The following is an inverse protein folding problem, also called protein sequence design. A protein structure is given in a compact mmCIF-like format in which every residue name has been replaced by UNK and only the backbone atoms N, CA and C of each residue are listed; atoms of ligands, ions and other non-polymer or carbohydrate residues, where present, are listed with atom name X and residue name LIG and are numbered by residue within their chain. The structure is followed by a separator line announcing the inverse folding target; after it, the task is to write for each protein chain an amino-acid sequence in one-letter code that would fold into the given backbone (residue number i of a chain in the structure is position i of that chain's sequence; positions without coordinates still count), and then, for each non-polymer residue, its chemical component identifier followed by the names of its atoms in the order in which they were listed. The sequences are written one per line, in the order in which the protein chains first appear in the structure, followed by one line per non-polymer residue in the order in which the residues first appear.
data_IF_744075663605
#
_entry.id   IF_744075663605
#
_cell.length_a   1.000
_cell.length_b   1.000
_cell.length_c   1.000
_cell.angle_alpha   90.00
_cell.angle_beta   90.00
_cell.angle_gamma   90.00
#
_symmetry.space_group_name_H-M   'P 1'
#
loop_
_entity.id
_entity.type
_entity.pdbx_description
1 polymer ?
#
# COMPACT_ATOMS: atom_id res chain seq x y z
N UNK A 1 3.24 19.04 9.84
CA UNK A 1 1.82 19.49 9.37
C UNK A 1 0.72 18.90 10.51
N UNK A 2 0.03 18.81 11.65
CA UNK A 2 -0.49 18.60 12.31
C UNK A 2 -1.84 18.02 11.53
N UNK A 3 -2.19 16.73 11.25
CA UNK A 3 -2.87 15.84 10.92
C UNK A 3 -3.98 15.33 11.61
N UNK A 4 -4.83 16.14 11.99
CA UNK A 4 -6.01 16.33 12.85
C UNK A 4 -7.01 15.16 12.46
N UNK A 5 -6.93 15.01 11.66
CA UNK A 5 -7.61 13.88 10.59
C UNK A 5 -7.47 13.33 9.41
N UNK A 6 -7.35 12.07 9.50
CA UNK A 6 -6.58 11.62 7.89
C UNK A 6 -7.26 9.96 8.40
N UNK A 7 -7.38 9.90 7.20
CA UNK A 7 -7.72 8.42 6.68
C UNK A 7 -7.43 7.81 6.22
N UNK A 8 -6.57 6.59 6.92
CA UNK A 8 -5.96 5.68 6.33
C UNK A 8 -6.47 4.14 5.36
N UNK A 9 -6.15 4.33 4.16
CA UNK A 9 -6.27 3.27 3.39
C UNK A 9 -5.18 2.33 2.58
N UNK A 10 -5.04 0.74 2.85
CA UNK A 10 -4.16 0.04 2.96
C UNK A 10 -4.38 -1.08 1.31
N UNK A 11 -3.48 -1.28 1.10
CA UNK A 11 -2.84 -2.36 0.37
C UNK A 11 -4.23 -2.61 -0.69
N UNK A 12 -4.05 -1.87 -1.93
CA UNK A 12 -5.49 -1.81 -3.20
C UNK A 12 -4.87 -3.08 -4.45
N UNK A 13 -3.61 -3.25 -4.49
CA UNK A 13 -3.03 -3.74 -5.42
C UNK A 13 -3.78 -3.82 -7.04
N UNK A 14 -4.22 -3.08 -7.79
CA UNK A 14 -4.55 -2.88 -8.71
C UNK A 14 -6.34 -2.66 -8.75
N UNK A 15 -6.69 -3.15 -7.67
CA UNK A 15 -8.35 -3.34 -6.97
C UNK A 15 -9.37 -1.93 -7.33
N UNK A 16 -9.26 -1.39 -8.96
CA UNK A 16 -9.51 0.02 -8.87
C UNK A 16 -11.42 0.44 -8.50
N UNK A 17 -11.93 -0.88 -9.07
CA UNK A 17 -13.60 -0.33 -8.75
C UNK A 17 -13.46 -0.84 -7.05
N UNK A 18 -12.77 -1.30 -6.66
CA UNK A 18 -13.15 -1.99 -5.05
C UNK A 18 -12.45 0.07 -4.24
N UNK A 19 -11.88 0.39 -4.77
CA UNK A 19 -11.03 2.03 -4.52
C UNK A 19 -12.10 2.96 -5.00
N UNK A 20 -12.63 2.94 -5.71
CA UNK A 20 -13.48 3.55 -6.09
C UNK A 20 -14.92 4.12 -5.30
N UNK A 21 -15.14 3.03 -5.21
CA UNK A 21 -17.07 2.20 -4.02
C UNK A 21 -16.15 2.80 -2.62
N UNK A 22 -14.53 2.32 -2.25
CA UNK A 22 -14.81 3.37 -1.19
C UNK A 22 -14.54 4.38 -0.92
N UNK A 23 -14.15 5.58 -1.98
CA UNK A 23 -14.02 6.09 -1.97
C UNK A 23 -14.91 7.47 -2.32
N UNK A 24 -16.55 6.54 -2.39
CA UNK A 24 -17.80 7.15 -1.98
C UNK A 24 -18.16 6.99 -0.55
N UNK A 25 -17.03 6.81 0.23
CA UNK A 25 -17.61 6.74 1.42
C UNK A 25 -16.62 8.04 2.22
N UNK A 26 -16.01 8.43 1.28
CA UNK A 26 -14.75 9.52 2.24
C UNK A 26 -15.79 11.26 1.75
N UNK A 27 -15.37 11.79 2.72
CA UNK A 27 -16.18 13.33 2.67
C UNK A 27 -15.98 14.64 1.96
N UNK A 28 -14.59 14.08 1.33
CA UNK A 28 -14.04 15.40 0.54
C UNK A 28 -13.21 16.05 0.93
N UNK A 29 -12.89 16.01 2.57
CA UNK A 29 -12.54 16.91 3.04
C UNK A 29 -11.13 16.20 4.06
N UNK A 30 -11.54 15.13 4.60
CA UNK A 30 -10.58 14.33 5.51
C UNK A 30 -9.20 13.78 4.70
N UNK A 31 -7.86 14.10 5.45
CA UNK A 31 -7.00 13.97 4.24
C UNK A 31 -6.60 12.73 4.19
N UNK A 32 -6.58 12.23 2.79
CA UNK A 32 -6.45 10.78 2.30
C UNK A 32 -5.00 10.29 2.79
N UNK A 33 -4.66 9.27 3.16
CA UNK A 33 -3.14 8.64 3.47
C UNK A 33 -3.51 7.39 2.86
N UNK A 34 -2.76 7.10 1.73
CA UNK A 34 -2.15 5.76 1.75
C UNK A 34 -1.16 5.31 1.72
N UNK A 35 -1.08 3.78 2.75
CA UNK A 35 -0.61 3.16 2.77
C UNK A 35 1.14 2.27 2.09
N UNK A 36 0.60 2.52 0.51
CA UNK A 36 1.59 1.68 -0.02
C UNK A 36 0.77 0.35 -1.24
N UNK A 37 1.29 -0.28 -1.41
CA UNK A 37 0.87 -1.60 -2.32
C UNK A 37 -0.07 -0.96 -3.45
N UNK A 38 0.14 -0.16 -4.23
CA UNK A 38 -1.35 0.49 -4.93
C UNK A 38 -1.61 -0.69 -6.32
N UNK A 39 -0.21 -1.42 -6.52
CA UNK A 39 0.15 -2.01 -8.25
C UNK A 39 0.02 -3.26 -7.54
N UNK A 40 0.36 -4.20 -8.97
CA UNK A 40 0.82 -5.47 -9.16
C UNK A 40 -0.52 -6.41 -8.54
N UNK A 41 -0.46 -8.11 -9.01
CA UNK A 41 -1.41 -8.73 -9.13
C UNK A 41 -3.18 -8.21 -8.98
N UNK A 42 -3.65 -7.17 -8.93
CA UNK A 42 -5.17 -6.80 -9.76
C UNK A 42 -5.01 -6.38 -10.91
N UNK A 43 -6.23 -6.44 -11.68
CA UNK A 43 -6.40 -6.41 -12.78
C UNK A 43 -6.98 -4.79 -13.25
N UNK A 44 -6.26 -3.74 -12.29
CA UNK A 44 -6.03 -2.20 -13.21
C UNK A 44 -5.06 -1.72 -12.32
N UNK A 45 -3.70 -2.18 -12.18
CA UNK A 45 -3.34 -1.29 -11.57
C UNK A 45 -3.00 0.10 -12.00
N UNK A 46 -2.93 0.74 -13.44
CA UNK A 46 -2.70 1.85 -14.20
C UNK A 46 -3.32 2.99 -13.70
N UNK A 47 -5.53 2.76 -13.83
CA UNK A 47 -6.25 3.47 -13.32
C UNK A 47 -6.03 3.40 -11.84
N UNK A 48 -5.35 2.24 -11.09
CA UNK A 48 -5.37 3.08 -9.40
C UNK A 48 -4.43 4.02 -8.92
N UNK A 49 -2.88 3.77 -10.14
CA UNK A 49 -1.88 4.73 -10.08
C UNK A 49 -2.64 6.66 -10.35
N UNK A 50 -3.22 6.32 -11.47
CA UNK A 50 -4.06 7.83 -12.04
C UNK A 50 -4.61 8.23 -11.08
N UNK A 51 -5.65 7.44 -9.97
CA UNK A 51 -6.51 7.93 -9.30
C UNK A 51 -5.69 8.38 -8.25
N UNK A 52 -5.06 7.54 -7.37
CA UNK A 52 -4.18 8.37 -6.46
C UNK A 52 -3.69 9.32 -6.52
N UNK A 53 -2.43 9.39 -8.11
CA UNK A 53 -1.81 10.19 -8.60
C UNK A 53 -2.78 11.78 -8.44
N UNK A 54 -4.01 11.44 -8.86
CA UNK A 54 -5.12 12.59 -8.99
C UNK A 54 -5.01 13.42 -7.78
N UNK A 55 -5.48 12.51 -6.50
CA UNK A 55 -6.05 13.35 -5.19
C UNK A 55 -5.05 13.54 -4.43
N UNK A 56 -3.79 12.53 -4.87
CA UNK A 56 -2.34 13.62 -4.63
C UNK A 56 -1.82 14.59 -4.64
N UNK A 57 -2.14 15.30 -6.01
CA UNK A 57 -1.76 16.37 -6.88
C UNK A 57 -2.93 17.34 -6.51
N UNK A 58 -4.37 17.01 -6.54
CA UNK A 58 -5.09 18.34 -6.49
C UNK A 58 -6.14 18.09 -5.12
N UNK A 59 -5.75 17.08 -4.18
CA UNK A 59 -6.73 16.82 -3.39
C UNK A 59 -5.54 16.88 -1.72
N UNK A 60 -4.68 17.17 -2.05
CA UNK A 60 -3.56 16.48 -0.99
C UNK A 60 -3.50 15.86 -0.29
N UNK A 61 -4.13 14.55 -0.84
CA UNK A 61 -3.83 13.11 -0.49
C UNK A 61 -2.51 13.01 -0.23
N UNK A 62 -2.05 11.86 0.56
CA UNK A 62 -0.23 11.17 0.75
C UNK A 62 -0.54 9.79 0.06
N UNK A 63 0.58 9.56 -0.24
CA UNK A 63 0.55 7.79 -0.85
C UNK A 63 2.34 7.69 0.03
N UNK A 64 1.77 6.43 0.87
CA UNK A 64 3.08 5.94 1.01
C UNK A 64 3.73 4.70 0.25
N UNK A 65 5.25 4.79 0.00
CA UNK A 65 5.65 3.47 -0.69
C UNK A 65 5.63 2.44 0.41
N UNK A 66 5.32 1.56 -0.63
CA UNK A 66 4.87 -0.41 -0.22
C UNK A 66 6.23 -0.83 -0.69
N UNK A 67 6.41 -2.12 -0.74
CA UNK A 67 7.53 -2.93 -1.20
C UNK A 67 7.06 -3.41 -2.73
N UNK A 68 5.95 -3.15 -3.25
CA UNK A 68 5.34 -3.54 -4.48
C UNK A 68 6.20 -2.10 -5.56
N UNK A 69 5.96 -1.22 -4.78
CA UNK A 69 6.40 0.13 -5.58
C UNK A 69 8.19 0.27 -6.06
N UNK A 70 8.59 -0.61 -4.63
CA UNK A 70 9.70 -0.24 -4.16
C UNK A 70 10.44 -1.55 -5.62
N UNK A 71 9.61 -2.63 -5.30
CA UNK A 71 10.37 -4.16 -6.42
C UNK A 71 10.09 -3.48 -7.83
N UNK A 72 9.13 -2.15 -7.89
CA UNK A 72 8.51 -1.75 -9.25
C UNK A 72 10.05 -0.54 -9.68
N UNK A 73 9.97 -0.03 -8.80
CA UNK A 73 11.11 0.75 -9.30
C UNK A 73 12.91 0.20 -9.38
N UNK A 74 12.77 -0.74 -8.44
CA UNK A 74 13.57 -1.51 -8.66
C UNK A 74 14.24 -2.38 -9.97
N UNK A 75 12.82 -2.99 -10.46
CA UNK A 75 12.45 -3.61 -11.83
C UNK A 75 13.50 -2.66 -12.95
N UNK A 76 12.61 -1.06 -13.23
CA UNK A 76 13.11 0.27 -13.30
C UNK A 76 14.15 -0.21 -13.73
N UNK A 77 15.01 0.04 -12.66
CA UNK A 77 16.45 0.66 -12.46
C UNK A 77 17.68 -0.62 -13.07
N UNK A 78 17.30 -1.74 -12.79
CA UNK A 78 18.00 -3.21 -12.85
C UNK A 78 17.25 -3.90 -13.56
N UNK A 79 16.36 -3.94 -14.66
CA UNK A 79 15.31 -4.99 -15.26
C UNK A 79 16.34 -6.17 -15.82
N UNK A 80 17.16 -6.35 -15.96
CA UNK A 80 17.99 -8.05 -16.11
C UNK A 80 18.32 -8.84 -15.46
N UNK A 81 18.62 -7.73 -13.83
CA UNK A 81 18.75 -8.70 -12.53
C UNK A 81 17.35 -8.60 -12.34
N UNK A 82 16.65 -7.59 -11.70
CA UNK A 82 15.39 -7.98 -10.92
C UNK A 82 14.06 -8.19 -11.36
N UNK A 83 13.65 -8.23 -12.86
CA UNK A 83 12.23 -8.94 -13.55
C UNK A 83 12.53 -10.16 -13.18
N UNK A 84 12.67 -11.04 -12.78
CA UNK A 84 12.33 -12.28 -12.51
C UNK A 84 11.85 -12.51 -11.01
N UNK A 85 12.28 -11.60 -9.99
CA UNK A 85 11.57 -11.33 -8.55
C UNK A 85 10.39 -10.13 -8.86
N UNK A 86 10.22 -9.54 -9.62
CA UNK A 86 9.02 -8.34 -9.73
C UNK A 86 7.79 -9.51 -10.19
N UNK A 87 8.10 -10.20 -10.94
CA UNK A 87 7.15 -10.99 -11.87
C UNK A 87 7.02 -12.05 -11.10
N UNK A 88 7.12 -13.06 -10.47
CA UNK A 88 6.86 -13.43 -9.23
C UNK A 88 5.81 -12.80 -8.30
N UNK A 89 6.27 -11.48 -7.97
CA UNK A 89 5.31 -11.20 -6.73
C UNK A 89 4.07 -9.96 -7.61
N UNK A 90 4.03 -10.19 -8.89
CA UNK A 90 2.66 -10.14 -9.28
C UNK A 90 2.79 -8.74 -10.28
N UNK A 91 3.90 -8.37 -10.70
CA UNK A 91 4.70 -7.43 -11.55
C UNK A 91 3.87 -7.51 -12.79
N UNK A 92 3.78 -8.68 -13.30
CA UNK A 92 3.48 -8.60 -15.42
C UNK A 92 2.20 -8.16 -15.43
N UNK A 93 1.28 -8.05 -14.11
CA UNK A 93 0.05 -7.33 -14.40
C UNK A 93 -0.30 -5.78 -14.23
N UNK A 94 0.89 -5.21 -13.28
CA UNK A 94 0.95 -4.09 -13.88
C UNK A 94 1.63 -3.72 -14.79
N UNK A 95 2.55 -4.27 -15.13
CA UNK A 95 3.22 -3.68 -16.64
C UNK A 95 2.24 -3.74 -18.26
N UNK A 96 1.63 -4.97 -18.05
CA UNK A 96 0.53 -5.00 -19.19
C UNK A 96 -0.44 -4.07 -18.94
N UNK A 97 -1.14 -3.39 -17.74
CA UNK A 97 -2.06 -2.90 -17.46
C UNK A 97 -1.46 -1.18 -17.88
N UNK A 98 -0.29 -0.71 -17.33
CA UNK A 98 0.34 0.33 -17.51
C UNK A 98 0.61 0.47 -19.38
N UNK A 99 0.94 -0.55 -20.08
CA UNK A 99 1.36 -0.29 -21.66
C UNK A 99 -0.22 -0.98 -22.27
N UNK A 100 -1.43 -0.95 -21.99
CA UNK A 100 -2.46 -1.22 -22.67
C UNK A 100 -2.76 -2.62 -23.06
N UNK A 101 -1.95 -3.64 -22.55
CA UNK A 101 -2.10 -4.82 -23.29
C UNK A 101 -3.00 -6.06 -22.32
N UNK A 102 -3.80 -6.76 -22.07
CA UNK A 102 -4.57 -8.19 -21.74
C UNK A 102 -3.22 -7.98 -20.25
N UNK A 103 -4.30 -8.78 -19.18
CA UNK A 103 -3.16 -8.78 -17.87
C UNK A 103 -2.39 -9.93 -18.18
N UNK A 104 -2.44 -11.41 -19.15
CA UNK A 104 -1.85 -12.60 -19.27
C UNK A 104 -0.92 -12.46 -20.37
N UNK A 105 -0.72 -11.12 -21.16
CA UNK A 105 0.16 -11.01 -22.49
C UNK A 105 1.68 -11.43 -22.28
N UNK A 106 2.54 -11.75 -22.82
CA UNK A 106 3.65 -12.08 -22.29
C UNK A 106 4.72 -11.00 -21.94
N UNK A 107 5.28 -10.52 -21.22
CA UNK A 107 6.23 -9.33 -20.74
C UNK A 107 7.90 -9.86 -21.12
N UNK A 108 7.93 -8.92 -21.82
CA UNK A 108 10.07 -8.82 -21.84
C UNK A 108 10.64 -7.55 -20.83
N UNK A 109 11.07 -8.36 -19.65
CA UNK A 109 11.32 -7.86 -18.50
C UNK A 109 12.44 -6.36 -18.97
N UNK A 110 13.06 -6.48 -20.17
CA UNK A 110 14.06 -5.30 -20.40
C UNK A 110 13.47 -4.10 -21.60
N UNK A 111 13.02 -4.76 -22.31
CA UNK A 111 12.34 -3.94 -23.35
C UNK A 111 10.90 -3.57 -22.58
N UNK A 112 10.19 -3.56 -21.95
CA UNK A 112 9.47 -3.36 -21.57
C UNK A 112 9.63 -2.17 -20.24
N UNK A 113 10.51 -2.43 -19.06
CA UNK A 113 10.94 -1.46 -18.61
C UNK A 113 11.12 -0.14 -19.50
N UNK A 114 12.07 -0.21 -20.55
CA UNK A 114 11.79 0.76 -21.48
C UNK A 114 10.81 1.87 -21.66
N UNK A 115 10.04 0.75 -22.07
CA UNK A 115 8.56 1.53 -22.91
C UNK A 115 8.16 1.94 -21.57
N UNK A 116 7.79 1.10 -20.28
CA UNK A 116 7.05 2.19 -19.46
C UNK A 116 7.85 3.72 -18.94
N UNK A 117 9.45 3.67 -18.77
CA UNK A 117 10.02 4.82 -18.18
C UNK A 117 9.43 5.52 -19.28
N UNK A 118 9.66 5.72 -20.70
CA UNK A 118 9.06 6.27 -21.98
C UNK A 118 7.54 6.79 -22.09
N UNK A 119 6.69 5.74 -21.89
CA UNK A 119 4.97 6.15 -21.98
C UNK A 119 4.67 6.14 -20.92
N UNK A 120 5.15 5.87 -19.75
CA UNK A 120 4.16 6.40 -18.41
C UNK A 120 4.87 7.16 -17.54
N UNK A 121 6.21 7.87 -17.88
CA UNK A 121 6.97 8.80 -17.19
C UNK A 121 6.64 9.62 -15.93
N UNK A 122 5.35 10.33 -16.26
CA UNK A 122 4.79 10.94 -14.92
C UNK A 122 4.34 9.84 -13.93
N UNK A 123 3.63 8.70 -13.84
CA UNK A 123 3.46 7.58 -13.17
C UNK A 123 4.70 7.19 -12.40
N UNK A 124 5.47 7.01 -13.38
CA UNK A 124 7.08 6.60 -12.88
C UNK A 124 7.31 7.25 -11.61
N UNK A 125 7.30 8.51 -11.85
CA UNK A 125 8.25 10.01 -11.24
C UNK A 125 6.95 9.96 -9.54
N UNK A 126 5.81 9.92 -10.23
CA UNK A 126 4.90 9.62 -8.81
C UNK A 126 5.28 8.41 -8.27
N UNK A 127 6.05 7.52 -8.43
CA UNK A 127 6.08 6.64 -7.92
C UNK A 127 7.24 6.73 -7.04
N UNK A 128 8.14 7.43 -7.44
CA UNK A 128 9.53 7.60 -7.01
C UNK A 128 9.39 8.78 -5.95
N UNK A 129 8.68 9.54 -5.81
CA UNK A 129 8.17 10.72 -5.02
C UNK A 129 7.83 10.44 -4.28
N UNK A 130 7.09 9.13 -3.94
CA UNK A 130 6.33 8.55 -2.38
C UNK A 130 7.29 8.41 -1.28
N UNK A 131 6.98 8.89 -0.24
CA UNK A 131 7.89 9.03 1.06
C UNK A 131 7.76 7.84 1.96
N UNK A 132 8.39 6.90 2.69
CA UNK A 132 8.25 5.79 3.59
C UNK A 132 7.73 5.95 4.81
N UNK A 133 7.46 6.86 4.99
CA UNK A 133 6.67 6.99 6.52
C UNK A 133 6.23 8.35 6.58
N UNK A 134 4.72 8.49 7.36
CA UNK A 134 4.38 10.06 7.81
C UNK A 134 4.39 10.01 9.34
N UNK A 135 4.99 11.10 10.01
CA UNK A 135 4.73 11.08 11.64
C UNK A 135 4.23 11.77 11.43
N UNK A 136 2.94 11.70 12.96
CA UNK A 136 2.69 12.89 13.36
C UNK A 136 2.99 13.01 14.89
N UNK A 137 1.86 13.69 15.67
CA UNK A 137 2.60 13.91 17.41
C UNK A 137 2.00 12.56 17.92
N UNK A 138 0.46 11.78 17.34
CA UNK A 138 0.09 10.45 17.87
C UNK A 138 0.44 9.20 17.40
N UNK A 139 0.81 9.41 15.79
CA UNK A 139 0.48 8.31 14.85
C UNK A 139 2.00 8.33 14.09
N UNK A 140 1.93 7.15 13.82
CA UNK A 140 3.24 6.71 12.44
C UNK A 140 2.93 6.10 12.05
N UNK A 141 2.68 6.36 10.69
CA UNK A 141 2.12 5.58 9.11
C UNK A 141 3.40 4.62 8.38
N UNK A 142 3.07 3.83 8.18
CA UNK A 142 4.21 3.41 7.37
C UNK A 142 3.82 2.02 6.56
N UNK A 143 4.41 1.79 5.42
CA UNK A 143 4.01 0.33 5.01
C UNK A 143 3.69 -0.71 5.53
N UNK A 144 5.02 -1.77 6.42
CA UNK A 144 5.02 -2.40 6.49
C UNK A 144 5.66 -2.68 8.03
N UNK A 145 6.60 -1.77 8.61
CA UNK A 145 6.53 -1.47 9.78
C UNK A 145 8.22 -0.61 10.07
N UNK A 146 8.47 -0.30 11.38
CA UNK A 146 9.85 -0.14 11.47
C UNK A 146 10.27 -0.97 12.79
N UNK A 147 11.92 -0.50 12.59
CA UNK A 147 12.48 -1.33 13.67
C UNK A 147 12.92 -0.85 15.14
N UNK A 148 11.79 -1.58 15.97
CA UNK A 148 11.75 -1.29 17.48
C UNK A 148 12.79 -2.00 18.06
N UNK A 149 14.12 -2.43 17.39
CA UNK A 149 15.00 -3.08 18.00
C UNK A 149 15.52 -2.12 18.19
N UNK A 150 16.03 -0.83 17.30
CA UNK A 150 17.18 0.31 17.65
C UNK A 150 16.35 1.48 18.94
N UNK A 151 17.73 2.24 19.25
CA UNK A 151 17.30 3.30 20.09
C UNK A 151 16.30 4.38 19.60
N UNK A 152 16.58 4.54 18.40
CA UNK A 152 15.63 5.73 17.62
C UNK A 152 15.33 4.89 16.44
N UNK A 153 14.16 4.47 16.38
CA UNK A 153 13.28 3.82 15.58
C UNK A 153 13.53 4.60 13.83
N UNK A 154 13.78 6.07 13.79
CA UNK A 154 13.67 6.66 12.66
C UNK A 154 15.04 6.08 11.65
N UNK A 155 16.18 5.87 12.52
CA UNK A 155 16.87 5.13 12.03
C UNK A 155 16.66 4.20 10.97
N UNK A 156 15.25 3.40 11.19
CA UNK A 156 15.24 2.20 9.89
C UNK A 156 14.88 2.48 8.89
N UNK A 157 15.72 1.61 7.92
CA UNK A 157 16.10 1.88 6.33
C UNK A 157 14.50 1.42 6.00
N UNK A 158 14.34 2.53 4.55
CA UNK A 158 13.57 2.69 4.03
C UNK A 158 13.27 0.83 3.35
N UNK A 159 14.30 -0.15 3.42
CA UNK A 159 14.09 -1.10 3.08
C UNK A 159 13.02 -2.17 3.97
N UNK A 160 13.46 -1.77 5.15
CA UNK A 160 13.09 -2.37 6.53
C UNK A 160 11.43 -2.03 6.27
N UNK A 161 11.16 -0.72 6.14
CA UNK A 161 9.68 0.34 6.28
C UNK A 161 8.61 -0.44 5.24
N UNK A 162 9.32 -1.18 3.96
CA UNK A 162 8.47 -1.76 2.75
C UNK A 162 8.07 -3.69 3.44
N UNK A 163 9.52 -3.53 3.94
CA UNK A 163 9.78 -5.49 3.85
C UNK A 163 9.33 -6.19 5.23
N UNK A 164 9.41 -5.25 6.73
CA UNK A 164 9.37 -6.09 7.90
C UNK A 164 7.81 -6.55 8.09
N UNK A 165 7.98 -7.94 8.27
CA UNK A 165 7.05 -8.75 9.18
C UNK A 165 6.68 -8.93 10.36
N UNK A 166 7.11 -10.36 10.97
CA UNK A 166 7.04 -11.15 12.19
C UNK A 166 8.39 -10.28 13.50
N UNK A 167 9.30 -9.89 12.72
CA UNK A 167 10.08 -9.09 13.92
C UNK A 167 9.73 -7.53 14.53
N UNK A 168 8.96 -6.82 13.46
CA UNK A 168 7.83 -6.01 13.96
C UNK A 168 6.90 -5.95 14.73
N UNK A 169 5.65 -7.30 14.12
CA UNK A 169 4.98 -7.70 14.37
C UNK A 169 5.16 -8.21 16.39
N UNK A 170 5.58 -8.93 16.56
CA UNK A 170 6.32 -9.12 18.03
C UNK A 170 6.66 -8.28 18.45
N UNK A 171 7.75 -7.41 18.60
CA UNK A 171 8.71 -6.39 18.96
C UNK A 171 7.37 -5.39 20.11
N UNK A 172 8.09 -5.28 21.43
CA UNK A 172 7.24 -3.80 22.00
C UNK A 172 7.08 -2.89 21.54
N UNK A 173 5.89 -2.16 21.16
CA UNK A 173 5.96 -0.53 20.65
C UNK A 173 6.53 0.25 21.96
N UNK A 174 7.48 1.18 21.58
CA UNK A 174 8.22 2.33 22.48
C UNK A 174 8.29 2.97 22.21
N UNK A 175 7.52 3.68 21.17
CA UNK A 175 7.64 4.75 20.80
C UNK A 175 6.91 5.83 21.58
N UNK A 176 5.83 5.54 21.85
CA UNK A 176 4.92 6.46 22.48
C UNK A 176 3.89 7.25 21.77
N UNK A 177 3.34 6.49 20.15
CA UNK A 177 3.33 6.72 19.04
C UNK A 177 2.05 5.57 18.83
N UNK A 178 0.93 5.41 18.30
CA UNK A 178 0.49 4.44 17.63
C UNK A 178 0.67 4.44 16.35
N UNK A 179 0.93 3.27 15.15
CA UNK A 179 1.77 2.59 14.59
C UNK A 179 0.41 2.09 13.66
N UNK A 180 0.49 2.49 12.33
CA UNK A 180 -0.93 1.85 11.45
C UNK A 180 0.19 1.51 10.05
N UNK A 181 -0.14 0.12 9.48
CA UNK A 181 0.85 -0.31 8.93
C UNK A 181 -0.25 -1.31 8.00
N UNK A 182 0.34 -1.85 6.92
CA UNK A 182 -0.52 -2.76 5.97
C UNK A 182 0.27 -3.76 5.81
N UNK A 183 0.53 -4.46 4.14
CA UNK A 183 1.94 -5.15 3.99
C UNK A 183 1.72 -6.71 4.28
N UNK A 184 0.81 -6.47 5.70
CA UNK A 184 0.95 -8.38 5.90
C UNK A 184 -0.96 -8.24 6.33
N UNK A 185 -1.17 -9.21 5.53
CA UNK A 185 -2.96 -9.70 5.66
C UNK A 185 -3.27 -9.98 6.89
N UNK A 186 -4.39 -9.39 7.44
CA UNK A 186 -4.42 -9.27 8.97
C UNK A 186 -5.52 -10.61 8.76
N UNK A 187 -5.71 -11.52 8.32
CA UNK A 187 -6.56 -12.68 8.19
C UNK A 187 -5.49 -13.74 8.52
N UNK A 188 -4.05 -13.46 8.24
CA UNK A 188 -3.29 -14.62 8.27
C UNK A 188 -2.64 -14.48 10.08
N UNK A 189 -2.61 -13.04 10.33
CA UNK A 189 -2.60 -12.58 11.26
C UNK A 189 -3.32 -12.74 12.73
N UNK A 190 -4.51 -12.69 11.98
CA UNK A 190 -5.81 -13.38 13.41
C UNK A 190 -6.16 -14.68 13.16
N UNK A 191 -5.56 -15.65 12.28
CA UNK A 191 -6.30 -16.99 11.90
C UNK A 191 -7.66 -16.74 11.25
N UNK A 192 -8.14 -16.06 10.82
CA UNK A 192 -9.05 -16.08 10.04
C UNK A 192 -9.62 -16.62 8.88
N UNK A 193 -10.69 -16.34 8.52
CA UNK A 193 -10.97 -16.30 6.87
C UNK A 193 -11.06 -15.04 5.90
N UNK A 194 -10.66 -15.46 5.07
CA UNK A 194 -9.72 -14.17 4.46
C UNK A 194 -11.13 -13.01 4.44
N UNK A 195 -11.91 -13.36 4.51
CA UNK A 195 -13.19 -12.03 4.23
C UNK A 195 -13.80 -11.60 5.54
N UNK A 196 -12.98 -11.62 6.55
CA UNK A 196 -12.77 -10.71 8.07
C UNK A 196 -12.88 -9.54 7.57
N UNK A 197 -13.69 -8.49 8.01
CA UNK A 197 -13.40 -7.27 8.33
C UNK A 197 -12.57 -6.62 9.48
N UNK A 198 -12.14 -7.42 10.25
CA UNK A 198 -11.45 -7.17 11.70
C UNK A 198 -10.11 -6.56 11.34
N UNK A 199 -9.80 -5.59 11.95
CA UNK A 199 -8.20 -5.23 12.36
C UNK A 199 -7.15 -5.90 13.16
N UNK A 200 -5.79 -6.21 12.93
CA UNK A 200 -5.17 -6.30 13.74
C UNK A 200 -4.49 -5.52 14.65
N UNK A 201 -4.80 -5.70 16.25
CA UNK A 201 -4.44 -4.73 16.91
C UNK A 201 -4.13 -4.69 18.15
N UNK A 202 -2.77 -4.63 18.90
CA UNK A 202 -2.20 -4.60 20.24
C UNK A 202 -2.34 -3.52 21.18
N UNK A 203 -2.06 -3.94 22.15
CA UNK A 203 -2.30 -3.21 23.47
C UNK A 203 -1.53 -2.38 23.56
N UNK A 204 -0.59 -2.28 22.78
CA UNK A 204 0.64 -1.11 22.64
C UNK A 204 0.85 -0.11 21.56
N UNK A 205 -0.43 -0.40 20.42
CA UNK A 205 -0.81 0.83 19.90
C UNK A 205 -0.13 0.74 18.68
N UNK A 206 -0.56 -0.81 18.00
CA UNK A 206 -0.23 -1.51 16.83
C UNK A 206 -1.57 -1.52 15.82
N UNK A 207 -1.52 -1.25 14.67
CA UNK A 207 -2.88 -1.11 14.14
C UNK A 207 -2.59 -1.90 12.52
N UNK A 208 -2.53 -2.82 12.13
CA UNK A 208 -2.86 -4.09 11.11
C UNK A 208 -3.66 -3.35 9.96
N UNK A 209 -3.97 -3.02 9.06
CA UNK A 209 -5.29 -2.73 8.39
C UNK A 209 -4.63 -3.08 6.74
N UNK A 210 -4.06 -4.22 6.44
CA UNK A 210 -4.29 -5.07 5.41
C UNK A 210 -5.52 -5.83 5.29
N UNK A 211 -6.53 -5.66 4.54
CA UNK A 211 -7.63 -6.62 4.54
C UNK A 211 -7.42 -7.96 3.34
N UNK A 212 -6.42 -7.97 2.67
CA UNK A 212 -6.12 -9.11 1.74
C UNK A 212 -7.03 -8.51 0.29
N UNK A 213 -7.41 -6.97 0.04
CA UNK A 213 -8.15 -7.04 -0.81
C UNK A 213 -8.35 -7.59 -2.16
N UNK A 214 -7.33 -8.26 -2.76
CA UNK A 214 -6.70 -8.68 -4.19
C UNK A 214 -6.64 -10.03 -4.17
N UNK A 215 -6.93 -10.80 -3.12
CA UNK A 215 -6.88 -11.78 -2.49
C UNK A 215 -8.28 -12.50 -2.27
N UNK A 216 -9.56 -11.69 -2.21
CA UNK A 216 -10.71 -12.53 -2.02
C UNK A 216 -11.14 -11.98 -0.79
N UNK A 217 -10.36 -10.88 0.26
CA UNK A 217 -10.97 -10.14 1.11
C UNK A 217 -11.28 -8.61 1.04
N UNK A 218 -11.02 -7.75 1.87
CA UNK A 218 -11.75 -6.24 1.91
C UNK A 218 -10.58 -5.45 2.11
N UNK A 219 -11.34 -4.05 1.69
CA UNK A 219 -10.61 -3.05 1.10
C UNK A 219 -11.20 -2.18 2.64
N UNK A 220 -9.97 -2.04 3.12
CA UNK A 220 -10.46 -0.90 4.27
C UNK A 220 -10.11 0.54 4.19
N UNK A 221 -10.96 1.61 4.75
CA UNK A 221 -10.72 2.74 4.57
C UNK A 221 -10.86 3.47 6.14
N UNK A 222 -9.91 3.85 6.94
CA UNK A 222 -9.98 3.99 8.39
C UNK A 222 -9.54 5.46 9.24
N UNK A 223 -10.61 6.46 9.20
CA UNK A 223 -11.02 7.75 10.07
C UNK A 223 -9.78 7.55 11.28
N UNK A 224 -8.51 8.18 11.42
CA UNK A 224 -7.69 8.72 12.88
C UNK A 224 -7.96 9.98 12.97
N UNK A 225 -8.27 10.26 14.16
CA UNK A 225 -8.23 11.81 15.14
C UNK A 225 -7.66 11.80 16.06
N UNK A 226 -7.16 12.61 16.82
CA UNK A 226 -6.14 12.58 18.21
C UNK A 226 -7.10 11.78 19.27
N UNK A 227 -8.15 11.68 18.79
CA UNK A 227 -9.21 10.61 20.09
C UNK A 227 -9.43 9.32 19.41
N UNK A 228 -8.18 8.86 18.57
CA UNK A 228 -8.24 7.54 17.93
C UNK A 228 -9.02 6.78 16.79
N UNK A 229 -9.36 6.02 16.57
CA UNK A 229 -9.91 5.89 15.30
C UNK A 229 -11.55 6.09 15.30
N UNK A 230 -11.94 7.10 14.71
CA UNK A 230 -13.70 6.94 14.55
C UNK A 230 -14.71 6.48 13.56
N UNK A 231 -14.16 6.17 12.63
CA UNK A 231 -14.78 5.59 11.52
C UNK A 231 -14.31 4.30 10.86
N UNK A 232 -14.73 3.64 10.41
CA UNK A 232 -14.51 2.11 9.95
C UNK A 232 -14.86 1.67 8.90
N UNK A 233 -14.79 1.95 7.20
CA UNK A 233 -15.36 1.50 6.42
C UNK A 233 -14.66 0.53 5.51
N UNK A 234 -15.05 -0.22 4.97
CA UNK A 234 -14.60 -1.78 4.53
C UNK A 234 -15.56 -2.00 3.00
N UNK A 235 -14.98 -2.36 1.65
CA UNK A 235 -15.16 -2.93 0.88
C UNK A 235 -15.12 -4.23 0.58
N UNK A 236 -15.79 -5.67 0.24
CA UNK A 236 -15.29 -6.37 0.13
C UNK A 236 -15.30 -6.73 -1.70
N UNK A 237 -14.17 -7.66 -1.77
CA UNK A 237 -13.78 -8.01 -2.85
C UNK A 237 -14.75 -8.30 -4.11
N UNK A 238 -14.70 -7.46 -5.36
CA UNK A 238 -15.73 -7.36 -6.18
C UNK A 238 -15.71 -8.81 -7.16
N UNK A 239 -15.07 -9.75 -7.38
CA UNK A 239 -14.86 -10.65 -7.93
C UNK A 239 -13.18 -11.21 -8.91
N UNK A 240 -12.64 -10.35 -8.85
CA UNK A 240 -11.49 -10.45 -9.76
C UNK A 240 -10.41 -11.01 -8.38
N UNK A 241 -9.88 -12.12 -8.33
CA UNK A 241 -9.24 -12.71 -7.05
C UNK A 241 -7.69 -13.05 -7.44
N UNK A 242 -6.82 -12.71 -6.91
CA UNK A 242 -5.70 -13.18 -7.43
C UNK A 242 -4.84 -14.42 -6.76
N UNK A 243 -4.01 -15.44 -7.19
CA UNK A 243 -3.31 -15.94 -6.88
C UNK A 243 -2.76 -15.68 -6.03
N UNK A 244 -2.46 -16.72 -5.21
CA UNK A 244 -0.94 -15.96 -3.77
C UNK A 244 0.05 -16.48 -3.91
#
# INVERSE_FOLDING_TARGET
RDLVRSRGLGDVHGKAGMLEDLLKTWDGQTQLLFLGDLIDRGEDSRRVLEMVKDLVDNQGAICLSGNHEYMFLTWLDDPEESYDHYRRNGGDTTINSILGRPLDAPVDGVEDAKRVATEAADLVEFIRQMPFVVETDKYIFVHAGIDLTLDDWHETTDYKKVWLRKPFHEAENHTGKIIVFGHTPVYGLLKQDRGTAELWMTEDGKIGMDGGAVYGGVLHGIVFTDQGMTEHHFIENDGFIAED
#
